data_IF_068650259154
#
_entry.id   IF_068650259154
#
_cell.length_a   1.000
_cell.length_b   1.000
_cell.length_c   1.000
_cell.angle_alpha   90.00
_cell.angle_beta   90.00
_cell.angle_gamma   90.00
#
_symmetry.space_group_name_H-M   'P 1'
#
loop_
_entity.id
_entity.type
_entity.pdbx_description
1 polymer ?
#
# COMPACT_ATOMS: atom_id res chain seq x y z
N UNK A 1 1.05 24.71 -3.24
CA UNK A 1 -0.42 24.71 -3.61
C UNK A 1 -1.39 25.86 -3.22
N UNK A 2 -2.61 25.97 -4.06
CA UNK A 2 -3.32 26.80 -3.67
C UNK A 2 -4.25 26.70 -2.48
N UNK A 3 -4.97 27.55 -1.78
CA UNK A 3 -5.47 27.77 -0.50
C UNK A 3 -6.90 26.98 -1.00
N UNK A 4 -7.25 26.39 -2.19
CA UNK A 4 -8.62 25.74 -2.44
C UNK A 4 -8.39 24.21 -2.39
N UNK A 5 -7.33 24.41 -3.00
CA UNK A 5 -6.66 22.64 -2.87
C UNK A 5 -6.31 21.92 -1.51
N UNK A 6 -5.81 23.53 -0.53
CA UNK A 6 -4.90 23.40 0.94
C UNK A 6 -6.17 22.68 1.77
N UNK A 7 -7.15 23.66 1.76
CA UNK A 7 -8.48 23.76 2.06
C UNK A 7 -9.51 22.18 2.21
N UNK A 8 -9.59 21.47 0.92
CA UNK A 8 -9.45 20.35 0.75
C UNK A 8 -9.18 19.29 1.33
N UNK A 9 -7.13 19.39 1.01
CA UNK A 9 -7.00 18.56 1.77
C UNK A 9 -6.78 17.96 3.15
N UNK A 10 -6.59 19.96 3.72
CA UNK A 10 -6.86 19.78 5.22
C UNK A 10 -8.20 18.71 5.73
N UNK A 11 -9.38 19.02 4.88
CA UNK A 11 -10.61 18.24 5.22
C UNK A 11 -10.70 16.86 4.90
N UNK A 12 -9.99 16.38 4.08
CA UNK A 12 -9.78 15.15 3.93
C UNK A 12 -8.62 14.64 4.87
N UNK A 13 -7.86 14.80 5.26
CA UNK A 13 -6.68 14.51 6.33
C UNK A 13 -7.68 14.68 7.65
N UNK A 14 -8.54 15.72 8.00
CA UNK A 14 -9.64 15.32 9.33
C UNK A 14 -10.51 14.03 9.35
N UNK A 15 -10.92 14.13 7.96
CA UNK A 15 -12.00 12.79 7.86
C UNK A 15 -11.41 11.04 7.78
N UNK A 16 -9.75 11.33 7.19
CA UNK A 16 -9.19 10.42 7.63
C UNK A 16 -8.71 10.01 9.40
N UNK A 17 -8.61 10.78 10.09
CA UNK A 17 -8.06 11.21 11.54
C UNK A 17 -9.55 10.97 12.49
N UNK A 18 -10.88 11.08 12.40
CA UNK A 18 -12.02 11.49 12.99
C UNK A 18 -12.19 9.41 13.31
N UNK A 19 -12.89 9.66 14.69
CA UNK A 19 -13.50 8.47 15.23
C UNK A 19 -14.67 8.03 15.65
N UNK A 20 -15.95 9.40 14.84
CA UNK A 20 -17.13 9.67 15.00
C UNK A 20 -18.19 8.32 14.32
N UNK A 21 -17.60 7.90 13.74
CA UNK A 21 -18.25 6.56 13.16
C UNK A 21 -17.32 5.02 13.52
N UNK A 22 -18.08 4.20 13.68
CA UNK A 22 -17.53 2.59 13.79
C UNK A 22 -17.38 1.84 12.86
N UNK A 23 -16.22 1.30 12.14
CA UNK A 23 -16.00 -0.10 11.31
C UNK A 23 -16.45 -1.15 11.99
N UNK A 24 -16.50 -0.91 12.86
CA UNK A 24 -16.44 -3.03 14.06
C UNK A 24 -17.47 -3.74 13.18
N UNK A 25 -16.67 -5.25 12.97
CA UNK A 25 -17.32 -6.01 12.32
C UNK A 25 -16.56 -6.24 10.82
N UNK A 26 -15.92 -4.55 10.60
CA UNK A 26 -15.05 -4.86 8.91
C UNK A 26 -13.80 -5.43 9.04
N UNK A 27 -13.68 -6.36 7.89
CA UNK A 27 -12.02 -7.13 7.94
C UNK A 27 -11.35 -6.07 6.73
N UNK A 28 -10.57 -5.93 6.56
CA UNK A 28 -10.24 -4.94 5.33
C UNK A 28 -8.12 -5.28 5.04
N UNK A 29 -7.97 -5.77 3.94
CA UNK A 29 -6.34 -6.00 3.31
C UNK A 29 -6.24 -4.86 3.09
N UNK A 30 -4.97 -4.40 3.47
CA UNK A 30 -3.74 -3.61 3.04
C UNK A 30 -2.65 -3.72 3.40
N UNK A 31 -2.33 -4.49 1.32
CA UNK A 31 -1.33 -4.72 1.05
C UNK A 31 0.25 -3.37 1.09
N UNK A 32 1.10 -3.87 1.53
CA UNK A 32 2.49 -2.61 2.08
C UNK A 32 2.02 -2.08 3.00
N UNK A 33 1.79 -2.06 4.17
CA UNK A 33 0.94 -1.37 5.56
C UNK A 33 2.44 -1.30 6.32
N UNK A 34 3.66 -1.43 5.86
CA UNK A 34 4.36 -0.83 7.46
C UNK A 34 4.87 -0.03 7.16
N UNK A 35 5.14 1.04 6.17
CA UNK A 35 5.73 2.59 5.69
C UNK A 35 4.53 3.50 4.93
N UNK A 36 4.80 4.30 5.08
CA UNK A 36 4.14 5.39 4.24
C UNK A 36 2.38 5.57 4.23
N UNK A 37 1.75 5.43 2.78
CA UNK A 37 0.81 5.82 2.51
C UNK A 37 -0.04 4.01 3.32
N UNK A 38 0.35 3.51 2.98
CA UNK A 38 -0.41 1.76 3.49
C UNK A 38 -0.24 2.02 5.35
N UNK A 39 0.84 2.00 5.73
CA UNK A 39 0.94 2.40 7.22
C UNK A 39 -0.16 3.57 7.61
N UNK A 40 -0.15 4.70 6.73
CA UNK A 40 -1.39 5.92 7.88
C UNK A 40 -2.54 5.12 7.17
N UNK A 41 -2.70 4.42 6.31
CA UNK A 41 -4.26 4.07 6.03
C UNK A 41 -5.04 2.62 7.03
N UNK A 42 -3.90 1.56 7.04
CA UNK A 42 -3.91 0.64 8.19
C UNK A 42 -4.46 1.36 9.59
N UNK A 43 -3.93 2.51 9.99
CA UNK A 43 -3.85 3.37 11.29
C UNK A 43 -5.18 3.84 11.46
N UNK A 44 -6.00 4.38 10.24
CA UNK A 44 -7.44 4.96 10.20
C UNK A 44 -8.25 3.75 10.18
N UNK A 45 -7.95 3.07 9.65
CA UNK A 45 -9.10 2.18 9.70
C UNK A 45 -9.15 1.16 11.05
N UNK A 46 -7.92 0.81 11.67
CA UNK A 46 -7.93 0.14 12.90
C UNK A 46 -8.35 1.59 13.99
N UNK A 47 -8.29 2.60 13.99
CA UNK A 47 -8.68 3.62 14.81
C UNK A 47 -10.06 3.88 14.74
N UNK A 48 -11.00 3.26 13.92
CA UNK A 48 -12.32 3.62 13.13
C UNK A 48 -12.98 1.83 13.98
N UNK A 49 -12.25 0.88 14.23
CA UNK A 49 -12.64 -0.28 14.75
C UNK A 49 -12.64 -1.48 13.29
N UNK A 50 -12.19 -1.18 12.67
CA UNK A 50 -11.81 -2.59 11.44
C UNK A 50 -10.82 -3.53 12.10
N UNK A 51 -10.96 -4.70 11.68
CA UNK A 51 -10.01 -5.67 11.60
C UNK A 51 -9.28 -5.50 10.50
N UNK A 52 -7.91 -5.15 10.39
CA UNK A 52 -7.20 -4.74 9.38
C UNK A 52 -5.86 -5.69 9.42
N UNK A 53 -5.32 -7.02 8.46
CA UNK A 53 -4.44 -7.47 8.16
C UNK A 53 -3.85 -6.53 7.11
N UNK A 54 -2.31 -6.24 7.44
CA UNK A 54 -1.36 -5.57 6.54
C UNK A 54 -0.66 -6.46 5.78
N UNK A 55 0.11 -6.64 4.60
CA UNK A 55 1.15 -7.79 4.36
C UNK A 55 2.25 -6.51 4.17
N UNK A 56 3.41 -7.13 4.25
CA UNK A 56 4.93 -6.64 4.51
C UNK A 56 5.87 -7.14 4.22
N UNK A 57 7.02 -7.10 3.44
CA UNK A 57 8.32 -7.95 3.18
C UNK A 57 8.85 -8.05 4.55
N UNK A 58 8.87 -6.93 5.68
CA UNK A 58 9.25 -7.05 7.04
C UNK A 58 8.40 -6.76 8.15
N UNK A 59 8.15 -7.99 8.24
CA UNK A 59 6.78 -7.91 9.95
C UNK A 59 7.81 -7.74 10.80
N UNK A 60 8.28 -7.98 10.99
CA UNK A 60 9.01 -6.97 12.77
C UNK A 60 8.92 -6.06 12.73
N UNK A 61 9.96 -5.66 11.64
CA UNK A 61 9.83 -3.97 11.64
C UNK A 61 8.14 -3.25 11.44
N UNK A 62 7.16 -3.63 10.96
CA UNK A 62 5.93 -3.63 10.83
C UNK A 62 5.42 -3.46 12.22
N UNK A 63 5.69 -4.40 13.21
CA UNK A 63 5.23 -4.72 14.57
C UNK A 63 5.34 -3.77 15.44
N UNK A 64 6.98 -3.68 15.48
CA UNK A 64 7.22 -2.11 15.81
C UNK A 64 7.15 -1.33 15.97
N UNK A 65 6.51 -0.82 14.77
CA UNK A 65 5.94 0.86 14.22
C UNK A 65 4.77 0.65 14.81
N UNK A 66 3.95 -0.19 14.72
CA UNK A 66 2.66 -0.44 15.35
C UNK A 66 2.55 0.11 16.96
N UNK A 67 3.33 -1.03 17.09
CA UNK A 67 3.56 -0.94 19.06
C UNK A 67 3.75 0.14 19.49
N UNK A 68 4.55 1.43 18.97
CA UNK A 68 4.91 2.79 18.99
C UNK A 68 3.77 3.82 19.25
N UNK A 69 2.54 3.60 18.55
CA UNK A 69 1.54 4.23 17.94
C UNK A 69 0.82 4.22 19.82
N UNK A 70 0.63 5.20 20.53
CA UNK A 70 0.29 5.98 21.53
C UNK A 70 -1.10 5.02 21.95
N UNK A 71 -2.31 4.81 21.36
CA UNK A 71 -3.53 4.22 21.30
C UNK A 71 -3.27 2.63 20.46
N UNK A 72 -2.10 1.92 20.54
CA UNK A 72 -1.93 0.73 19.95
C UNK A 72 -2.60 -0.29 20.74
N UNK A 73 -2.95 -0.47 22.09
CA UNK A 73 -3.49 -0.81 23.09
C UNK A 73 -5.01 -1.13 22.40
N UNK A 74 -5.55 -0.13 22.21
CA UNK A 74 -6.92 0.41 21.96
C UNK A 74 -7.16 -0.85 20.75
N UNK A 75 -6.50 -1.54 19.57
CA UNK A 75 -6.80 -2.07 18.44
C UNK A 75 -5.94 -3.34 18.11
N UNK A 76 -4.74 -3.25 18.93
CA UNK A 76 -3.71 -4.15 18.84
C UNK A 76 -4.14 -5.86 18.72
N UNK A 77 -5.42 -5.90 19.58
CA UNK A 77 -6.55 -7.02 19.22
C UNK A 77 -6.42 -7.75 17.58
N UNK A 78 -6.86 -6.34 16.65
CA UNK A 78 -7.35 -6.03 15.50
C UNK A 78 -6.34 -5.91 14.54
N UNK A 79 -5.18 -6.04 14.65
CA UNK A 79 -4.04 -5.74 13.61
C UNK A 79 -3.60 -7.06 13.53
N UNK A 80 -3.32 -7.75 12.15
CA UNK A 80 -2.56 -8.82 11.79
C UNK A 80 -2.16 -8.69 10.87
N UNK A 81 -0.56 -9.02 11.23
CA UNK A 81 0.56 -8.73 10.39
C UNK A 81 1.04 -9.95 9.43
N UNK A 82 0.92 -9.88 8.04
CA UNK A 82 1.20 -11.10 7.23
C UNK A 82 2.97 -11.01 6.35
N UNK A 83 3.73 -11.76 6.49
CA UNK A 83 4.94 -11.61 6.15
C UNK A 83 5.00 -12.45 4.29
N UNK A 84 5.11 -11.32 3.14
CA UNK A 84 5.28 -11.75 1.82
C UNK A 84 5.91 -10.57 1.26
N UNK A 85 6.94 -11.56 0.25
CA UNK A 85 7.05 -10.61 -0.81
C UNK A 85 6.37 -11.23 -2.19
N UNK A 86 5.78 -10.20 -2.43
CA UNK A 86 4.76 -10.35 -4.08
C UNK A 86 5.64 -10.87 -4.83
N UNK A 87 6.73 -10.42 -5.39
CA UNK A 87 8.11 -11.26 -6.34
C UNK A 87 7.58 -12.87 -6.45
N UNK A 88 7.12 -13.22 -4.64
CA UNK A 88 6.84 -14.55 -4.68
C UNK A 88 5.48 -15.12 -5.31
N UNK A 89 4.68 -15.59 -6.45
CA UNK A 89 3.34 -15.61 -6.80
C UNK A 89 2.91 -17.04 -6.07
N UNK A 90 3.58 -18.04 -6.00
CA UNK A 90 3.14 -18.96 -4.92
C UNK A 90 2.81 -18.71 -3.91
N UNK A 91 3.40 -18.17 -3.19
CA UNK A 91 3.66 -17.24 -1.48
C UNK A 91 2.18 -16.84 -1.72
N UNK A 92 1.88 -15.69 -2.60
CA UNK A 92 0.45 -14.71 -3.07
C UNK A 92 -0.43 -15.74 -2.85
N UNK A 93 -0.52 -17.04 -3.66
CA UNK A 93 -1.52 -17.84 -3.90
C UNK A 93 -1.98 -18.33 -2.58
N UNK A 94 -0.75 -19.04 -1.92
CA UNK A 94 -0.74 -19.54 -0.43
C UNK A 94 -1.60 -18.77 0.47
N UNK A 95 -1.05 -17.18 0.37
CA UNK A 95 -2.13 -16.27 1.19
C UNK A 95 -3.00 -16.08 1.17
N UNK A 96 -3.67 -15.98 -0.50
CA UNK A 96 -5.32 -16.20 -0.60
C UNK A 96 -5.96 -17.32 -0.80
N UNK A 97 -5.52 -18.37 -0.22
CA UNK A 97 -5.75 -19.80 0.09
C UNK A 97 -6.10 -19.70 1.76
N UNK A 98 -5.19 -19.71 2.50
CA UNK A 98 -5.04 -19.08 3.82
C UNK A 98 -6.38 -18.02 3.92
N UNK A 99 -6.38 -17.08 3.35
CA UNK A 99 -7.21 -16.08 3.70
C UNK A 99 -8.73 -16.71 3.64
N UNK A 100 -9.06 -17.11 2.01
CA UNK A 100 -9.98 -17.96 2.11
C UNK A 100 -10.75 -19.06 2.99
N UNK A 101 -9.88 -19.78 3.74
CA UNK A 101 -10.11 -20.76 4.60
C UNK A 101 -10.52 -20.09 5.91
N UNK A 102 -9.83 -19.26 6.61
CA UNK A 102 -9.63 -18.86 8.04
C UNK A 102 -10.77 -17.67 7.98
N UNK A 103 -10.75 -17.12 7.36
CA UNK A 103 -11.23 -15.32 7.26
C UNK A 103 -12.71 -15.35 6.48
N UNK A 104 -13.96 -15.04 8.04
CA UNK A 104 -15.44 -14.95 7.30
C UNK A 104 -15.49 -14.18 6.45
N UNK A 105 -15.21 -13.73 6.07
CA UNK A 105 -15.92 -12.57 4.81
C UNK A 105 -14.21 -11.21 4.95
N UNK A 106 -14.29 -10.34 3.46
CA UNK A 106 -13.53 -9.26 3.61
C UNK A 106 -14.16 -8.52 3.03
N UNK A 107 -14.65 -7.04 3.81
CA UNK A 107 -15.15 -5.89 3.51
C UNK A 107 -14.40 -5.06 2.67
N UNK A 108 -12.92 -4.93 2.80
CA UNK A 108 -12.15 -3.91 2.20
C UNK A 108 -10.89 -4.33 1.45
N UNK A 109 -10.35 -4.31 0.73
CA UNK A 109 -8.85 -4.38 0.00
C UNK A 109 -8.14 -3.42 -0.66
N UNK A 110 -7.16 -3.14 0.05
CA UNK A 110 -6.42 -1.58 -0.70
C UNK A 110 -5.16 -2.40 -1.59
N UNK A 111 -5.33 -2.52 -2.17
CA UNK A 111 -3.97 -2.79 -3.46
C UNK A 111 -2.94 -1.36 -3.51
N UNK A 112 -2.16 -1.46 -1.99
CA UNK A 112 -1.27 -0.20 -2.11
C UNK A 112 0.04 -0.53 -1.99
N UNK A 113 0.43 -1.56 -1.81
CA UNK A 113 1.69 -2.12 -2.21
C UNK A 113 2.16 -1.87 -3.82
N UNK A 114 3.46 -1.33 -3.62
CA UNK A 114 3.76 -1.10 -5.11
C UNK A 114 5.45 -1.40 -4.84
N UNK A 115 5.92 -1.27 -6.14
CA UNK A 115 7.46 -1.27 -6.85
C UNK A 115 7.65 -0.23 -7.69
N UNK A 116 8.31 0.89 -7.29
CA UNK A 116 8.74 2.13 -8.26
C UNK A 116 9.89 2.34 -8.48
N UNK A 117 10.65 1.79 -7.68
CA UNK A 117 12.05 1.61 -8.55
C UNK A 117 12.65 0.14 -7.76
N UNK A 118 13.19 -0.53 -8.51
CA UNK A 118 14.26 -1.61 -8.01
C UNK A 118 15.20 -1.06 -6.81
N UNK A 119 15.52 -1.87 -5.64
CA UNK A 119 16.30 -1.51 -4.94
C UNK A 119 17.47 -2.41 -4.57
N UNK A 120 18.73 -2.63 -4.53
CA UNK A 120 19.42 -3.45 -4.52
C UNK A 120 19.24 -4.43 -3.02
N UNK A 121 19.59 -5.25 -2.93
CA UNK A 121 19.54 -6.18 -1.92
C UNK A 121 19.95 -5.63 -0.85
N UNK A 122 21.42 -5.24 -0.78
CA UNK A 122 22.27 -4.07 0.11
C UNK A 122 21.31 -3.27 0.81
N UNK A 123 20.48 -2.53 0.40
CA UNK A 123 19.40 -1.51 0.58
C UNK A 123 18.61 -2.23 1.45
N UNK A 124 18.28 -2.97 1.98
CA UNK A 124 17.15 -3.98 2.54
C UNK A 124 18.10 -4.69 4.31
N UNK A 125 19.53 -4.63 3.96
CA UNK A 125 20.16 -5.44 4.63
C UNK A 125 19.70 -5.34 6.08
N UNK A 126 20.12 -4.12 6.64
CA UNK A 126 19.42 -3.77 7.90
C UNK A 126 18.17 -4.38 8.11
N UNK A 127 17.41 -4.50 7.67
CA UNK A 127 16.24 -4.43 8.07
C UNK A 127 15.80 -6.13 7.71
N UNK A 128 16.56 -7.10 6.64
CA UNK A 128 16.65 -8.15 6.74
C UNK A 128 17.54 -9.05 8.45
N UNK A 129 18.39 -8.06 8.85
CA UNK A 129 19.14 -8.72 9.99
C UNK A 129 18.18 -8.64 10.98
N UNK A 130 17.18 -7.19 11.14
CA UNK A 130 16.15 -7.07 11.95
C UNK A 130 14.90 -8.48 12.16
N UNK A 131 14.91 -9.18 10.41
CA UNK A 131 13.37 -9.87 10.69
C UNK A 131 14.57 -11.32 11.21
N UNK A 132 15.76 -11.60 10.95
CA UNK A 132 16.19 -12.90 11.31
C UNK A 132 16.98 -12.73 12.44
N UNK A 133 16.78 -11.79 13.34
CA UNK A 133 17.58 -11.94 14.71
C UNK A 133 16.96 -12.79 15.58
N UNK A 134 17.34 -14.30 15.70
CA UNK A 134 16.72 -15.60 16.42
C UNK A 134 16.95 -14.84 17.77
N UNK A 135 18.04 -14.79 18.33
CA UNK A 135 18.12 -14.43 19.49
C UNK A 135 17.44 -12.89 20.47
N UNK A 136 16.85 -12.16 19.59
CA UNK A 136 16.01 -11.07 19.63
C UNK A 136 14.37 -11.42 20.87
N UNK A 137 14.26 -11.12 22.12
CA UNK A 137 13.42 -11.21 22.68
C UNK A 137 12.54 -9.96 22.55
N UNK A 138 11.47 -10.76 21.30
CA UNK A 138 10.23 -9.63 21.24
C UNK A 138 9.67 -9.19 22.52
N UNK A 139 9.14 -8.14 22.38
CA UNK A 139 8.35 -7.92 23.57
C UNK A 139 6.55 -8.44 23.19
N UNK A 140 6.17 -9.25 24.36
CA UNK A 140 4.69 -9.30 24.43
C UNK A 140 3.76 -9.13 23.37
N UNK A 141 3.55 -7.72 23.32
CA UNK A 141 2.87 -6.83 21.88
C UNK A 141 3.26 -7.50 20.99
N UNK A 142 4.59 -7.57 20.66
CA UNK A 142 5.34 -7.34 19.27
C UNK A 142 4.78 -9.28 18.75
N UNK A 143 4.76 -10.30 19.50
CA UNK A 143 4.92 -11.57 19.61
C UNK A 143 3.25 -11.41 19.52
N UNK A 144 2.20 -11.00 19.70
CA UNK A 144 0.78 -11.14 19.59
C UNK A 144 0.49 -10.87 18.28
N UNK A 145 1.21 -9.71 17.99
CA UNK A 145 0.43 -9.42 16.80
C UNK A 145 0.89 -10.18 15.76
N UNK A 146 2.36 -10.34 15.75
CA UNK A 146 3.38 -11.54 14.76
C UNK A 146 3.07 -13.12 14.89
N UNK A 147 2.34 -13.32 15.95
CA UNK A 147 1.64 -14.64 15.64
C UNK A 147 1.14 -15.51 14.52
N UNK A 148 0.66 -14.79 13.68
CA UNK A 148 0.93 -15.72 12.27
C UNK A 148 1.98 -15.76 11.32
N UNK A 149 2.75 -14.43 11.02
CA UNK A 149 3.47 -14.51 10.64
C UNK A 149 4.72 -15.30 11.12
N UNK A 150 4.90 -15.56 12.70
CA UNK A 150 5.65 -16.46 13.56
C UNK A 150 5.46 -18.28 13.36
N UNK A 151 4.32 -18.49 12.85
CA UNK A 151 3.62 -19.83 12.38
C UNK A 151 3.87 -19.96 10.82
N UNK A 152 4.04 -19.20 10.27
CA UNK A 152 4.84 -19.03 9.12
C UNK A 152 6.17 -19.71 8.77
N UNK A 153 7.04 -18.81 9.89
CA UNK A 153 8.63 -18.71 9.49
C UNK A 153 9.17 -20.25 10.01
N UNK A 154 8.60 -21.10 10.63
CA UNK A 154 8.67 -22.42 11.16
C UNK A 154 8.93 -23.32 10.33
N UNK A 155 8.73 -23.12 8.74
CA UNK A 155 9.02 -23.49 7.83
C UNK A 155 10.58 -23.25 6.39
N UNK A 156 10.83 -22.16 6.82
CA UNK A 156 11.93 -21.56 5.91
C UNK A 156 13.42 -20.86 6.74
N UNK A 157 14.16 -21.87 7.26
CA UNK A 157 15.54 -21.25 7.22
C UNK A 157 16.22 -20.90 6.22
N UNK A 158 17.08 -19.54 6.71
CA UNK A 158 17.89 -18.52 5.47
C UNK A 158 18.59 -17.93 6.74
N UNK A 159 19.93 -17.82 6.65
CA UNK A 159 20.83 -17.28 7.62
C UNK A 159 21.58 -16.21 6.48
N UNK A 160 21.65 -14.87 7.36
CA UNK A 160 22.35 -13.66 6.75
C UNK A 160 23.50 -13.13 7.88
N UNK A 161 24.96 -12.80 6.89
CA UNK A 161 25.71 -11.97 7.97
C UNK A 161 25.46 -10.84 7.49
N UNK A 162 26.13 -10.02 9.24
CA UNK A 162 26.28 -8.24 9.09
C UNK A 162 27.17 -8.07 8.98
N UNK A 163 26.99 -6.39 8.35
CA UNK A 163 27.97 -5.10 8.78
C UNK A 163 27.51 -3.95 9.08
N UNK A 164 28.09 -3.00 9.46
CA UNK A 164 27.71 -1.89 10.48
C UNK A 164 27.57 -0.69 9.76
N UNK A 165 27.23 0.05 10.96
CA UNK A 165 26.34 1.33 10.53
C UNK A 165 26.13 2.42 8.68
N UNK A 166 25.45 2.09 8.43
CA UNK A 166 25.16 2.99 7.53
C UNK A 166 23.64 4.23 7.85
N UNK A 167 23.76 5.43 6.88
CA UNK A 167 22.92 6.31 7.29
C UNK A 167 21.42 5.66 7.18
N UNK A 168 20.63 5.78 7.33
CA UNK A 168 19.15 5.84 7.51
C UNK A 168 18.42 6.92 7.37
N UNK A 169 17.58 6.87 5.88
CA UNK A 169 16.56 7.94 5.96
C UNK A 169 15.35 8.05 6.75
N UNK A 170 14.34 9.38 6.96
CA UNK A 170 13.26 9.35 7.73
C UNK A 170 12.04 8.22 7.25
N UNK A 171 12.45 6.82 6.68
CA UNK A 171 11.35 5.88 6.26
C UNK A 171 12.38 4.55 6.74
N UNK A 172 13.24 4.87 7.70
CA UNK A 172 14.33 3.06 7.93
C UNK A 172 14.70 2.72 6.88
N UNK A 173 14.73 3.24 6.11
CA UNK A 173 15.96 2.59 4.66
C UNK A 173 17.18 3.43 5.02
N UNK A 174 18.57 2.41 4.28
CA UNK A 174 19.30 2.45 3.82
C UNK A 174 19.09 3.62 2.80
N UNK A 175 19.99 5.06 2.58
CA UNK A 175 20.23 6.08 1.60
C UNK A 175 20.63 4.76 0.24
N UNK A 176 20.07 5.23 -0.64
CA UNK A 176 20.81 4.82 -2.23
C UNK A 176 21.20 5.49 -2.40
N UNK A 177 22.43 5.45 -2.78
CA UNK A 177 23.50 6.16 -3.42
C UNK A 177 23.72 6.18 -4.74
N UNK A 178 22.86 5.12 -5.96
CA UNK A 178 23.59 5.34 -7.03
C UNK A 178 23.12 6.32 -7.84
N UNK A 179 24.35 6.70 -8.69
CA UNK A 179 23.89 7.98 -9.49
C UNK A 179 22.67 7.94 -10.18
N UNK A 180 21.98 6.74 -10.38
CA UNK A 180 21.02 6.37 -11.46
C UNK A 180 20.16 5.47 -11.14
N UNK A 181 18.70 5.79 -11.55
CA UNK A 181 17.72 4.90 -10.95
C UNK A 181 16.98 4.76 -11.91
N UNK A 182 15.73 3.93 -12.15
CA UNK A 182 14.67 3.54 -12.88
C UNK A 182 14.13 4.55 -13.13
N UNK A 183 13.63 5.34 -12.32
CA UNK A 183 13.11 6.36 -12.39
C UNK A 183 13.33 7.47 -13.59
N UNK A 184 14.46 8.05 -14.05
CA UNK A 184 14.92 8.62 -14.74
C UNK A 184 16.04 7.93 -16.11
N UNK A 185 15.40 6.62 -15.85
CA UNK A 185 15.85 5.26 -16.92
C UNK A 185 15.13 5.45 -18.49
N UNK A 186 15.70 5.01 -19.57
CA UNK A 186 14.60 4.35 -20.75
C UNK A 186 14.56 3.30 -20.90
N UNK A 187 13.71 2.73 -21.70
CA UNK A 187 13.54 1.83 -21.88
C UNK A 187 14.47 0.62 -22.10
N UNK A 188 14.93 1.14 -23.06
CA UNK A 188 16.49 0.14 -23.00
C UNK A 188 17.73 -0.23 -21.93
N UNK A 189 16.98 0.44 -21.10
CA UNK A 189 18.35 0.89 -19.84
C UNK A 189 17.44 -0.06 -18.28
N UNK A 190 16.33 -0.19 -18.58
CA UNK A 190 15.31 -1.57 -17.70
C UNK A 190 15.91 -2.77 -18.16
N UNK A 191 16.85 -3.22 -16.61
CA UNK A 191 16.88 -4.64 -16.28
C UNK A 191 15.74 -5.55 -16.51
N UNK A 192 15.91 -6.71 -17.19
CA UNK A 192 14.64 -8.00 -17.57
C UNK A 192 14.68 -8.00 -16.01
N UNK A 193 15.10 -7.64 -14.94
CA UNK A 193 14.83 -8.65 -13.30
C UNK A 193 13.49 -7.19 -12.59
N UNK A 194 14.29 -6.25 -13.06
CA UNK A 194 13.57 -4.74 -12.49
C UNK A 194 11.66 -4.78 -12.76
N UNK A 195 12.11 -4.79 -14.75
CA UNK A 195 11.01 -5.05 -15.24
C UNK A 195 9.56 -5.87 -14.87
N UNK A 196 10.46 -7.39 -14.90
CA UNK A 196 9.35 -8.79 -14.10
C UNK A 196 9.01 -8.31 -12.95
N UNK A 197 10.07 -7.49 -11.20
CA UNK A 197 9.75 -7.40 -10.03
C UNK A 197 8.28 -6.34 -10.46
N UNK A 198 8.71 -5.42 -11.15
CA UNK A 198 7.34 -4.33 -11.34
C UNK A 198 6.45 -5.09 -11.53
N UNK A 199 6.05 -5.81 -12.75
CA UNK A 199 4.91 -6.80 -13.12
C UNK A 199 4.22 -7.45 -12.33
N UNK A 200 4.83 -8.35 -11.76
CA UNK A 200 4.75 -9.33 -10.52
C UNK A 200 4.23 -8.30 -9.33
N UNK A 201 5.05 -7.08 -8.54
CA UNK A 201 3.85 -6.74 -7.65
C UNK A 201 3.00 -5.71 -7.68
N UNK A 202 2.95 -5.03 -9.45
CA UNK A 202 2.33 -3.91 -9.46
C UNK A 202 0.75 -4.51 -10.48
N UNK A 203 0.93 -5.28 -11.10
CA UNK A 203 -0.17 -6.22 -11.88
C UNK A 203 -0.81 -7.35 -11.45
N UNK A 204 0.44 -8.78 -11.43
CA UNK A 204 0.33 -9.81 -11.35
C UNK A 204 -0.41 -9.87 -9.65
N UNK A 205 0.05 -9.20 -8.84
CA UNK A 205 -0.49 -9.22 -7.45
C UNK A 205 -1.56 -8.99 -6.92
N UNK A 206 -1.99 -7.84 -7.53
CA UNK A 206 -3.47 -6.74 -7.13
C UNK A 206 -3.94 -7.65 -7.98
N UNK A 207 -3.94 -8.25 -9.55
CA UNK A 207 -5.41 -9.33 -10.20
C UNK A 207 -5.28 -10.16 -9.60
N UNK A 208 -4.35 -11.10 -8.86
CA UNK A 208 -4.88 -12.44 -8.26
C UNK A 208 -5.73 -11.90 -7.14
N UNK A 209 -5.59 -10.89 -6.47
CA UNK A 209 -5.73 -10.73 -5.41
C UNK A 209 -7.31 -9.81 -5.17
N UNK A 210 -7.90 -9.36 -6.48
CA UNK A 210 -9.02 -9.03 -7.03
C UNK A 210 -9.75 -9.81 -7.33
N UNK A 211 -8.74 -10.88 -8.11
CA UNK A 211 -10.09 -11.85 -8.68
C UNK A 211 -9.79 -13.14 -7.78
N UNK A 212 -9.76 -13.20 -6.76
CA UNK A 212 -9.76 -14.64 -6.14
C UNK A 212 -10.36 -14.02 -5.40
N UNK A 213 -10.23 -13.00 -4.11
CA UNK A 213 -10.64 -12.78 -2.86
C UNK A 213 -12.01 -12.12 -3.11
N UNK A 214 -13.00 -12.28 -4.49
CA UNK A 214 -13.95 -11.75 -4.25
C UNK A 214 -14.78 -12.92 -3.73
N UNK A 215 -15.24 -13.39 -3.63
CA UNK A 215 -15.63 -14.74 -2.95
C UNK A 215 -15.48 -14.79 -1.70
N UNK A 216 -14.47 -14.76 -1.10
CA UNK A 216 -14.43 -13.68 0.28
C UNK A 216 -15.32 -12.64 0.52
N UNK A 217 -15.37 -11.37 -0.33
CA UNK A 217 -15.86 -10.29 -0.49
C UNK A 217 -17.39 -10.90 -0.46
N UNK A 218 -17.78 -11.96 -1.41
CA UNK A 218 -19.31 -11.75 -1.11
C UNK A 218 -20.05 -12.19 -0.50
N UNK A 219 -19.30 -12.92 0.71
CA UNK A 219 -19.90 -13.23 2.46
C UNK A 219 -19.75 -12.40 2.99
N UNK A 220 -19.36 -10.72 2.85
CA UNK A 220 -19.46 -10.15 3.56
C UNK A 220 -20.89 -9.50 3.87
N UNK A 221 -21.10 -9.00 5.14
CA UNK A 221 -22.59 -8.74 5.82
C UNK A 221 -22.71 -7.77 5.53
N UNK A 222 -21.92 -6.98 5.53
CA UNK A 222 -21.88 -5.45 4.66
C UNK A 222 -22.25 -5.44 3.54
N UNK A 223 -23.47 -4.48 3.11
CA UNK A 223 -23.92 -4.23 1.59
C UNK A 223 -23.31 -3.97 0.88
N UNK A 224 -22.17 -2.87 1.34
CA UNK A 224 -20.88 -1.77 0.53
C UNK A 224 -19.56 -2.68 1.12
N UNK A 225 -18.79 -2.86 -0.40
CA UNK A 225 -17.70 -3.36 0.31
C UNK A 225 -16.85 -2.63 -0.87
N UNK A 226 -15.62 -2.49 -0.96
CA UNK A 226 -14.80 -1.72 -1.48
C UNK A 226 -13.37 -1.96 -1.92
N UNK A 227 -12.61 -1.85 -3.20
CA UNK A 227 -11.38 -2.21 -3.84
C UNK A 227 -11.02 -1.15 -4.09
N UNK A 228 -9.54 -0.86 -3.44
CA UNK A 228 -8.87 0.57 -3.96
C UNK A 228 -7.59 0.23 -4.42
N UNK A 229 -7.39 0.26 -6.08
CA UNK A 229 -6.27 0.11 -6.58
C UNK A 229 -5.57 1.42 -6.25
N UNK A 230 -4.24 1.36 -5.41
CA UNK A 230 -3.35 2.90 -5.99
C UNK A 230 -2.33 2.64 -7.03
N UNK A 231 -3.16 3.36 -7.67
CA UNK A 231 -2.52 3.67 -8.91
C UNK A 231 -1.60 5.01 -9.24
N UNK A 232 -1.31 5.70 -10.02
CA UNK A 232 -0.47 7.41 -10.39
C UNK A 232 -1.02 7.70 -11.47
N UNK A 233 -0.55 8.61 -12.00
CA UNK A 233 -0.56 9.92 -13.16
C UNK A 233 0.04 9.03 -14.32
N UNK A 234 1.15 8.44 -14.02
CA UNK A 234 1.88 7.65 -15.00
C UNK A 234 1.08 6.54 -15.61
N UNK A 235 0.04 5.88 -15.11
CA UNK A 235 -0.71 4.90 -15.82
C UNK A 235 -2.19 5.60 -16.73
N UNK A 236 -1.92 6.82 -17.16
CA UNK A 236 -2.99 7.58 -17.95
C UNK A 236 -2.28 7.24 -19.22
N UNK A 237 -3.23 6.95 -20.61
CA UNK A 237 -2.79 7.18 -21.95
C UNK A 237 -3.14 8.57 -22.15
N UNK A 238 -3.83 9.13 -21.96
CA UNK A 238 -4.49 10.48 -22.31
C UNK A 238 -3.43 11.79 -21.84
N UNK A 239 -2.16 11.04 -21.35
CA UNK A 239 -1.26 12.44 -20.68
C UNK A 239 -1.02 13.49 -21.52
N UNK A 240 -0.74 14.88 -21.82
CA UNK A 240 -0.48 14.69 -23.10
C UNK A 240 0.92 15.58 -23.27
N UNK A 241 1.72 15.44 -21.78
CA UNK A 241 3.27 15.51 -21.50
C UNK A 241 3.63 14.38 -20.99
N UNK A 242 3.96 13.34 -21.55
CA UNK A 242 4.63 12.02 -21.33
C UNK A 242 5.86 12.21 -21.30
N UNK A 243 7.04 12.00 -20.43
CA UNK A 243 8.45 11.79 -20.81
C UNK A 243 8.98 10.22 -21.28
N UNK A 244 10.40 10.14 -20.92
CA UNK A 244 10.62 8.57 -22.13
C UNK A 244 10.71 7.91 -20.60
N UNK A 245 10.94 8.58 -19.85
CA UNK A 245 11.36 7.34 -18.33
C UNK A 245 10.58 6.37 -17.70
N UNK A 246 10.83 5.53 -17.21
CA UNK A 246 10.06 5.43 -16.41
C UNK A 246 8.94 3.97 -16.95
N UNK A 247 9.17 3.41 -17.88
CA UNK A 247 8.31 2.65 -19.06
C UNK A 247 7.49 1.33 -18.42
N UNK A 248 8.15 0.87 -17.41
CA UNK A 248 7.96 -0.33 -16.98
C UNK A 248 7.09 -0.27 -15.83
N UNK A 249 7.08 0.66 -15.16
CA UNK A 249 6.02 1.26 -13.73
C UNK A 249 5.01 1.76 -14.64
N UNK A 250 5.24 2.36 -15.69
CA UNK A 250 3.88 3.35 -16.38
C UNK A 250 2.78 2.11 -16.96
N UNK A 251 3.42 1.43 -17.51
CA UNK A 251 2.59 0.10 -18.01
C UNK A 251 1.91 -0.20 -17.32
N UNK A 252 2.68 -0.86 -15.93
CA UNK A 252 2.43 -1.47 -14.69
C UNK A 252 0.44 -0.52 -14.11
N UNK A 253 0.74 0.59 -14.02
CA UNK A 253 0.22 1.50 -13.76
C UNK A 253 -1.17 1.66 -14.47
N UNK A 254 -0.98 1.45 -15.83
CA UNK A 254 -2.11 1.74 -17.21
C UNK A 254 -2.53 0.04 -16.89
N UNK A 255 -2.07 -0.73 -16.60
CA UNK A 255 -2.55 -2.38 -16.93
C UNK A 255 -3.48 -2.40 -15.63
N UNK A 256 -2.92 -2.01 -14.10
CA UNK A 256 -3.44 -1.57 -12.81
C UNK A 256 -5.04 -0.58 -12.77
N UNK A 257 -5.19 0.25 -14.22
CA UNK A 257 -6.33 1.08 -14.42
C UNK A 257 -7.56 0.26 -15.12
N UNK A 258 -6.79 -0.04 -16.32
CA UNK A 258 -7.73 -1.21 -17.21
C UNK A 258 -8.49 -2.16 -16.21
N UNK A 259 -7.32 -2.85 -15.13
CA UNK A 259 -8.26 -3.71 -14.96
C UNK A 259 -9.43 -3.65 -13.82
N UNK A 260 -8.75 -2.04 -12.77
CA UNK A 260 -10.68 -1.73 -12.66
C UNK A 260 -11.63 -1.54 -13.51
N UNK A 261 -11.07 -0.64 -14.23
CA UNK A 261 -12.47 -0.24 -15.93
C UNK A 261 -12.75 -1.82 -16.02
N UNK A 262 -12.09 -2.83 -16.40
CA UNK A 262 -13.03 -3.84 -16.72
C UNK A 262 -13.76 -4.49 -15.85
N UNK A 263 -13.38 -5.14 -14.58
CA UNK A 263 -14.35 -5.66 -12.87
C UNK A 263 -15.05 -4.72 -12.61
N UNK A 264 -15.04 -3.54 -12.35
CA UNK A 264 -16.05 -2.60 -11.56
C UNK A 264 -17.47 -2.67 -12.00
N UNK A 265 -17.75 -2.96 -13.31
CA UNK A 265 -19.45 -2.64 -13.28
C UNK A 265 -19.79 -4.30 -13.25
N UNK A 266 -19.17 -5.39 -13.08
CA UNK A 266 -19.47 -6.66 -12.96
C UNK A 266 -19.63 -7.10 -11.59
N UNK A 267 -18.34 -6.28 -10.66
CA UNK A 267 -18.21 -6.42 -9.11
C UNK A 267 -19.10 -5.65 -8.31
N UNK A 268 -19.38 -4.44 -9.16
CA UNK A 268 -20.98 -4.04 -8.43
C UNK A 268 -21.95 -4.81 -8.64
N UNK A 269 -22.38 -5.43 -8.93
CA UNK A 269 -23.28 -6.77 -9.05
C UNK A 269 -23.07 -7.44 -8.07
N UNK A 270 -22.38 -6.95 -7.03
CA UNK A 270 -22.69 -8.27 -5.57
C UNK A 270 -21.75 -7.27 -4.58
N UNK A 271 -22.58 -5.55 -5.20
CA UNK A 271 -21.89 -4.52 -4.14
C UNK A 271 -20.28 -4.78 -3.61
N UNK A 272 -20.17 -4.54 -4.77
CA UNK A 272 -18.13 -3.98 -4.16
C UNK A 272 -17.86 -3.46 -5.81
N UNK A 273 -17.79 -2.61 -5.13
CA UNK A 273 -17.27 -1.10 -5.53
C UNK A 273 -15.72 -0.60 -5.62
N UNK A 274 -15.29 -0.91 -7.18
CA UNK A 274 -13.76 -1.12 -7.24
C UNK A 274 -13.11 0.52 -7.88
N UNK A 275 -12.14 0.89 -7.40
CA UNK A 275 -11.98 2.26 -8.24
C UNK A 275 -10.74 2.16 -7.80
N UNK A 276 -9.84 3.15 -9.16
CA UNK A 276 -8.21 3.50 -9.34
C UNK A 276 -7.95 4.76 -8.40
N UNK A 277 -7.03 4.95 -7.59
CA UNK A 277 -6.70 6.24 -6.88
C UNK A 277 -5.69 6.74 -7.28
N UNK A 278 -5.19 8.18 -7.79
CA UNK A 278 -3.66 8.94 -7.89
C UNK A 278 -3.97 9.21 -6.12
N UNK A 279 -2.21 8.78 -5.85
CA UNK A 279 -1.79 9.69 -4.09
C UNK A 279 -1.72 11.18 -4.94
N UNK A 280 -1.57 11.57 -5.48
CA UNK A 280 -0.62 12.62 -5.46
C UNK A 280 1.03 12.42 -5.66
N UNK A 281 1.92 13.66 -6.11
CA UNK A 281 3.01 13.58 -5.57
C UNK A 281 3.58 13.89 -4.21
N UNK A 282 3.45 12.77 -3.52
CA UNK A 282 4.45 12.35 -1.76
C UNK A 282 6.00 12.60 -1.77
N UNK A 283 6.91 11.74 -2.89
CA UNK A 283 7.86 12.12 -2.76
C UNK A 283 8.91 12.15 -3.97
N UNK A 284 10.18 12.46 -4.18
CA UNK A 284 10.98 12.56 -5.14
C UNK A 284 11.89 11.48 -4.99
N UNK A 285 11.50 10.71 -6.03
CA UNK A 285 11.96 9.32 -6.28
C UNK A 285 13.34 9.30 -7.28
N UNK A 286 13.61 11.18 -7.69
CA UNK A 286 15.05 10.77 -8.35
C UNK A 286 16.31 10.36 -7.67
N UNK A 287 17.61 9.81 -8.54
CA UNK A 287 18.74 9.61 -7.55
C UNK A 287 19.04 10.30 -6.64
N UNK A 288 19.94 10.11 -5.41
CA UNK A 288 19.48 10.72 -3.94
C UNK A 288 20.22 12.38 -4.41
N UNK A 289 21.75 12.22 -5.17
CA UNK A 289 22.29 13.45 -5.51
C UNK A 289 21.33 14.72 -6.15
N UNK A 290 20.47 13.92 -6.91
CA UNK A 290 19.57 15.15 -7.48
C UNK A 290 18.16 15.59 -6.32
N UNK A 291 17.50 14.36 -5.85
CA UNK A 291 16.71 14.84 -5.19
C UNK A 291 17.23 15.93 -3.65
N UNK A 292 18.21 15.62 -3.49
CA UNK A 292 19.05 16.19 -2.18
C UNK A 292 19.32 17.78 -2.90
N UNK A 293 19.55 17.59 -3.97
CA UNK A 293 19.91 19.27 -4.48
C UNK A 293 18.78 19.63 -5.13
N UNK A 294 17.48 19.02 -5.26
CA UNK A 294 16.21 20.00 -5.28
C UNK A 294 15.81 20.29 -4.14
N UNK A 295 16.01 19.61 -2.78
CA UNK A 295 15.42 20.07 -1.38
C UNK A 295 16.52 21.49 -0.99
N UNK A 296 18.03 21.33 -1.11
CA UNK A 296 18.72 22.52 -1.04
C UNK A 296 17.79 24.00 -2.09
N UNK A 297 17.65 23.51 -2.96
CA UNK A 297 16.59 24.48 -3.96
C UNK A 297 15.34 24.69 -3.44
N UNK A 298 14.81 24.53 -2.13
CA UNK A 298 13.42 24.71 -1.75
C UNK A 298 12.27 24.13 -2.37
N UNK A 299 12.83 22.67 -3.13
CA UNK A 299 11.66 21.50 -3.76
C UNK A 299 10.77 20.94 -2.81
N UNK A 300 9.96 20.36 -2.08
CA UNK A 300 9.69 20.20 -1.38
C UNK A 300 7.78 19.31 -1.63
N UNK A 301 7.74 17.75 -2.12
CA UNK A 301 7.10 17.61 -2.60
C UNK A 301 5.39 18.16 -2.01
N UNK A 302 4.72 18.23 -2.93
CA UNK A 302 3.38 19.33 -2.92
C UNK A 302 2.52 18.88 -1.89
N UNK A 303 2.31 17.13 -1.42
CA UNK A 303 0.94 16.39 -0.54
C UNK A 303 2.32 15.60 0.39
N UNK A 304 1.94 15.31 1.60
CA UNK A 304 2.04 14.73 2.15
C UNK A 304 1.47 13.30 2.35
N UNK A 305 2.28 12.13 3.28
CA UNK A 305 1.76 10.70 3.50
C UNK A 305 0.77 10.80 3.75
N UNK A 306 0.04 11.26 4.36
CA UNK A 306 -1.09 11.44 5.40
C UNK A 306 -2.39 12.20 4.01
N UNK A 307 -1.94 12.70 3.20
CA UNK A 307 -2.53 13.65 2.09
C UNK A 307 -2.77 12.18 0.89
N UNK A 308 -1.73 11.61 0.34
CA UNK A 308 -2.05 10.58 -0.05
C UNK A 308 -2.41 9.63 0.75
N UNK A 309 -2.60 8.97 2.18
CA UNK A 309 -3.82 7.91 2.41
C UNK A 309 -4.68 8.56 2.41
N UNK A 310 -5.19 9.59 2.50
CA UNK A 310 -6.50 10.06 2.71
C UNK A 310 -7.23 10.17 1.29
N UNK A 311 -6.28 9.91 0.04
CA UNK A 311 -7.06 9.50 -1.30
C UNK A 311 -7.13 8.22 -1.19
N UNK A 312 -6.29 7.67 -0.76
CA UNK A 312 -6.74 6.39 -1.06
C UNK A 312 -8.01 5.98 -0.15
N UNK A 313 -7.96 6.36 1.07
CA UNK A 313 -9.49 6.51 1.86
C UNK A 313 -10.65 6.48 1.23
N UNK A 314 -10.31 7.53 0.53
CA UNK A 314 -12.01 8.54 -0.35
C UNK A 314 -12.87 7.88 -0.66
N UNK A 315 -12.29 6.82 -1.25
CA UNK A 315 -13.89 5.92 -1.94
C UNK A 315 -14.49 5.58 -1.21
N UNK A 316 -14.23 5.42 -0.44
CA UNK A 316 -15.23 4.45 0.92
C UNK A 316 -15.63 4.99 1.89
N UNK A 317 -14.62 6.01 2.62
CA UNK A 317 -14.41 6.81 3.68
C UNK A 317 -15.58 7.66 3.21
N UNK A 318 -15.63 8.79 2.00
CA UNK A 318 -16.30 9.64 1.88
C UNK A 318 -17.91 8.95 1.89
N UNK A 319 -18.24 7.70 1.22
CA UNK A 319 -19.74 7.40 1.22
C UNK A 319 -20.16 7.08 2.46
N UNK A 320 -19.58 6.29 3.83
CA UNK A 320 -19.69 6.50 5.03
C UNK A 320 -20.16 7.30 5.50
N UNK A 321 -19.17 8.45 5.59
CA UNK A 321 -19.51 9.79 5.99
C UNK A 321 -20.55 10.51 5.82
N UNK A 322 -21.30 10.22 4.46
CA UNK A 322 -22.45 10.77 3.48
C UNK A 322 -23.29 10.69 4.27
N UNK A 323 -23.51 10.25 5.73
CA UNK A 323 -24.96 8.96 5.94
C UNK A 323 -25.84 8.05 4.70
N UNK A 324 -24.54 7.88 3.93
CA UNK A 324 -25.34 6.46 2.99
C UNK A 324 -26.27 6.91 1.64
N UNK A 325 -26.12 8.55 1.92
CA UNK A 325 -27.70 9.29 1.02
C UNK A 325 -27.03 8.79 -0.74
N UNK A 326 -25.76 8.65 -1.25
CA UNK A 326 -25.49 8.20 -2.31
C UNK A 326 -24.71 7.01 -2.68
N UNK A 327 -25.21 6.58 -3.28
CA UNK A 327 -24.51 5.45 -4.29
C UNK A 327 -23.09 5.42 -4.24
N UNK A 328 -21.85 4.42 -3.68
CA UNK A 328 -20.38 4.93 -3.61
C UNK A 328 -19.99 5.03 -5.10
N UNK A 329 -18.88 5.06 -5.43
CA UNK A 329 -18.15 5.86 -6.76
C UNK A 329 -17.53 4.28 -7.14
N UNK A 330 -17.54 3.89 -8.49
CA UNK A 330 -17.18 2.99 -8.58
C UNK A 330 -16.78 2.67 -10.48
N UNK A 331 -15.83 2.20 -10.81
CA UNK A 331 -15.28 1.90 -12.32
C UNK A 331 -14.27 3.37 -12.18
N UNK A 332 -13.99 4.26 -11.77
CA UNK A 332 -13.45 5.21 -11.23
C UNK A 332 -11.99 5.45 -11.45
N UNK A 333 -11.51 6.34 -12.18
CA UNK A 333 -9.80 6.64 -11.70
C UNK A 333 -10.00 7.97 -11.15
N UNK A 334 -9.67 8.20 -9.77
CA UNK A 334 -9.70 9.46 -9.01
C UNK A 334 -8.16 10.18 -8.84
N UNK A 335 -8.79 11.46 -9.40
CA UNK A 335 -7.82 12.24 -8.32
C UNK A 335 -7.86 13.15 -7.89
N UNK A 336 -6.96 13.77 -6.62
CA UNK A 336 -7.99 14.67 -5.98
C UNK A 336 -9.13 14.66 -5.88
N UNK A 337 -9.66 13.60 -5.17
CA UNK A 337 -10.77 13.21 -4.73
C UNK A 337 -11.64 13.02 -5.78
N UNK A 338 -11.75 14.22 -6.81
CA UNK A 338 -12.41 13.63 -8.36
C UNK A 338 -11.82 12.77 -9.51
N UNK A 339 -13.22 12.26 -9.44
CA UNK A 339 -12.98 11.16 -11.42
C UNK A 339 -12.33 12.12 -12.58
N UNK A 340 -11.23 11.49 -13.11
CA UNK A 340 -10.62 12.02 -13.89
C UNK A 340 -10.33 10.84 -15.88
N UNK A 341 -10.10 11.39 -16.75
CA UNK A 341 -9.83 10.65 -17.69
C UNK A 341 -8.67 9.78 -17.44
N UNK A 342 -9.53 8.55 -18.05
CA UNK A 342 -8.40 7.07 -18.30
C UNK A 342 -6.84 7.60 -18.75
#
# INVERSE_FOLDING_TARGET
MCSKCFAINRQKQLQLQRRDFSMAGMVSLVTGGRIKIGYQTALSLLRKGATVIITTRFPVDAAERYCKENDFQEWENRLLIYGIDFRDIRKVESMIAWMNARLPYLNILINNAAQTIARPEAYYQHLRVLENSENRRLTFHTEKVLKYYLAQKKNDELTVRTPSSRMIDSDGFLVDLRKCNSWISKAWDISTKEFLEVQLVNVTAPFLLCSRLVELMKKAPSREKFIVNVSAMEGRFSKKNKNPFHPHTNMAKAALNMMTRTIAKDYRRYGIYVNSVDTGWITDENPYLIAKKNAENGFIPPLTVIDGAARVCDPFLSYLYSDKKRLPKYGLFLKDYHKIKW
#
